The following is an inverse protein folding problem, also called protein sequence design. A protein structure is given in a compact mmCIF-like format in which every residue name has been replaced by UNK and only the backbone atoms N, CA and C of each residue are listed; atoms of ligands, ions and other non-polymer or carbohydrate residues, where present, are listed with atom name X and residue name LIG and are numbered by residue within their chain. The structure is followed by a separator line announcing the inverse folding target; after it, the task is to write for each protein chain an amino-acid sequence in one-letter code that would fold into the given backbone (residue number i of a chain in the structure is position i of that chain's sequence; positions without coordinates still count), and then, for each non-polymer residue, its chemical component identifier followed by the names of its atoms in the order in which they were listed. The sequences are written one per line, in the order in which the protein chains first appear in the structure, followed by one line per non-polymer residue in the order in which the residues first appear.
data_IF_275806464875
#
_entry.id   IF_275806464875
#
_cell.length_a   1.000
_cell.length_b   1.000
_cell.length_c   1.000
_cell.angle_alpha   90.00
_cell.angle_beta   90.00
_cell.angle_gamma   90.00
#
_symmetry.space_group_name_H-M   'P 1'
#
loop_
_entity.id
_entity.type
_entity.pdbx_description
1 polymer ?
2 water ?
#
# COMPACT_ATOMS: atom_id res chain seq x y z
N UNK A 5 -11.26 16.83 -5.57
CA UNK A 5 -10.15 16.47 -4.69
C UNK A 5 -10.61 16.40 -3.25
N UNK A 6 -11.76 15.77 -3.01
CA UNK A 6 -12.13 15.46 -1.63
C UNK A 6 -11.15 14.44 -1.06
N UNK A 7 -11.03 14.44 0.26
CA UNK A 7 -10.24 13.43 0.95
C UNK A 7 -10.69 12.04 0.51
N UNK A 8 -11.99 11.83 0.46
CA UNK A 8 -12.54 10.54 0.08
C UNK A 8 -12.11 10.12 -1.32
N UNK A 9 -12.24 11.02 -2.29
CA UNK A 9 -11.85 10.70 -3.66
C UNK A 9 -10.35 10.42 -3.77
N UNK A 10 -9.56 11.17 -3.01
CA UNK A 10 -8.11 10.99 -3.01
C UNK A 10 -7.64 9.64 -2.46
N UNK A 11 -8.50 8.95 -1.72
CA UNK A 11 -8.13 7.62 -1.22
C UNK A 11 -7.87 6.62 -2.35
N UNK A 12 -8.52 6.80 -3.49
CA UNK A 12 -8.31 5.92 -4.63
C UNK A 12 -6.82 5.84 -4.99
N UNK A 13 -6.14 6.98 -4.92
CA UNK A 13 -4.72 7.05 -5.23
C UNK A 13 -3.88 6.25 -4.22
N UNK A 14 -4.25 6.31 -2.94
CA UNK A 14 -3.58 5.52 -1.93
C UNK A 14 -3.81 4.02 -2.09
N UNK A 15 -5.06 3.65 -2.36
CA UNK A 15 -5.41 2.26 -2.62
C UNK A 15 -4.60 1.72 -3.80
N UNK A 16 -4.52 2.52 -4.87
CA UNK A 16 -3.81 2.13 -6.08
C UNK A 16 -2.31 2.00 -5.83
N UNK A 17 -1.76 2.90 -5.02
CA UNK A 17 -0.36 2.83 -4.66
C UNK A 17 -0.06 1.45 -4.06
N UNK A 18 -0.92 1.00 -3.16
CA UNK A 18 -0.74 -0.29 -2.52
C UNK A 18 -0.95 -1.46 -3.48
N UNK A 19 -2.05 -1.45 -4.22
CA UNK A 19 -2.36 -2.57 -5.10
C UNK A 19 -1.29 -2.75 -6.18
N UNK A 20 -0.83 -1.63 -6.73
CA UNK A 20 0.22 -1.66 -7.73
C UNK A 20 1.53 -2.18 -7.13
N UNK A 21 1.86 -1.72 -5.93
CA UNK A 21 3.08 -2.19 -5.27
C UNK A 21 3.03 -3.68 -4.92
N UNK A 22 1.87 -4.19 -4.53
CA UNK A 22 1.72 -5.62 -4.26
C UNK A 22 1.97 -6.43 -5.52
N UNK A 23 1.41 -5.99 -6.64
CA UNK A 23 1.64 -6.67 -7.91
C UNK A 23 3.13 -6.66 -8.24
N UNK A 24 3.80 -5.54 -7.99
CA UNK A 24 5.24 -5.44 -8.22
C UNK A 24 6.03 -6.36 -7.30
N UNK A 25 5.59 -6.50 -6.05
CA UNK A 25 6.26 -7.44 -5.15
C UNK A 25 6.25 -8.86 -5.73
N UNK A 26 5.10 -9.28 -6.24
CA UNK A 26 4.99 -10.64 -6.75
C UNK A 26 5.89 -10.84 -7.97
N UNK A 27 5.94 -9.83 -8.84
CA UNK A 27 6.83 -9.88 -9.99
C UNK A 27 8.30 -9.91 -9.56
N UNK A 28 8.67 -9.07 -8.60
CA UNK A 28 10.05 -9.02 -8.13
C UNK A 28 10.48 -10.38 -7.59
N UNK A 29 9.61 -10.98 -6.78
CA UNK A 29 9.90 -12.27 -6.16
C UNK A 29 10.14 -13.33 -7.24
N UNK A 30 9.26 -13.36 -8.23
CA UNK A 30 9.36 -14.32 -9.32
C UNK A 30 10.60 -14.08 -10.20
N UNK A 31 10.95 -12.82 -10.39
CA UNK A 31 12.09 -12.45 -11.22
C UNK A 31 13.42 -12.67 -10.52
N UNK A 32 13.36 -12.82 -9.20
CA UNK A 32 14.57 -12.95 -8.40
C UNK A 32 14.47 -14.16 -7.47
N UNK A 33 14.55 -15.37 -8.04
CA UNK A 33 14.40 -16.56 -7.20
C UNK A 33 15.46 -16.62 -6.11
N UNK A 34 15.03 -17.06 -4.93
CA UNK A 34 15.91 -17.20 -3.79
C UNK A 34 16.20 -15.93 -3.03
N UNK A 35 15.62 -14.81 -3.47
CA UNK A 35 15.95 -13.50 -2.90
C UNK A 35 14.92 -12.99 -1.88
N UNK A 36 13.64 -13.29 -2.11
CA UNK A 36 12.58 -12.82 -1.23
C UNK A 36 12.02 -11.47 -1.64
N UNK A 37 10.97 -11.05 -0.95
CA UNK A 37 10.37 -9.74 -1.19
C UNK A 37 11.32 -8.61 -0.79
N UNK A 38 11.03 -7.40 -1.27
CA UNK A 38 11.95 -6.28 -1.08
C UNK A 38 11.29 -5.10 -0.38
N UNK A 39 12.08 -4.37 0.40
CA UNK A 39 11.61 -3.12 1.01
C UNK A 39 11.96 -1.89 0.18
N UNK A 40 12.62 -2.10 -0.96
CA UNK A 40 13.14 -0.99 -1.76
C UNK A 40 12.23 -0.71 -2.95
N UNK A 41 11.58 0.45 -2.99
CA UNK A 41 10.66 0.73 -4.09
C UNK A 41 11.35 0.76 -5.46
N UNK A 42 12.63 1.11 -5.49
CA UNK A 42 13.37 1.11 -6.75
C UNK A 42 13.43 -0.30 -7.34
N UNK A 43 13.53 -1.31 -6.49
CA UNK A 43 13.55 -2.69 -6.97
C UNK A 43 12.21 -3.14 -7.53
N UNK A 44 11.15 -2.41 -7.20
CA UNK A 44 9.83 -2.65 -7.76
C UNK A 44 9.63 -1.92 -9.09
N UNK A 45 10.65 -1.18 -9.53
CA UNK A 45 10.56 -0.40 -10.75
C UNK A 45 9.85 0.93 -10.56
N UNK A 46 9.84 1.43 -9.33
CA UNK A 46 9.24 2.73 -9.02
C UNK A 46 10.32 3.79 -8.82
N UNK A 47 10.07 4.99 -9.35
CA UNK A 47 11.03 6.08 -9.24
C UNK A 47 10.79 6.93 -7.99
N UNK A 48 9.74 6.62 -7.24
CA UNK A 48 9.43 7.35 -6.01
C UNK A 48 8.55 6.49 -5.12
N UNK A 49 8.67 6.68 -3.81
CA UNK A 49 7.76 6.06 -2.85
C UNK A 49 6.50 6.91 -2.68
N UNK A 50 6.49 8.11 -3.24
CA UNK A 50 5.28 8.94 -3.22
C UNK A 50 4.32 8.55 -4.32
N UNK A 51 3.02 8.64 -4.03
CA UNK A 51 2.00 8.53 -5.06
C UNK A 51 2.14 9.70 -6.05
N UNK A 52 1.57 9.58 -7.26
CA UNK A 52 1.86 10.57 -8.31
C UNK A 52 1.53 12.01 -7.95
N UNK A 53 0.50 12.23 -7.15
CA UNK A 53 0.12 13.57 -6.75
C UNK A 53 0.52 13.91 -5.32
N UNK A 54 1.44 13.11 -4.79
CA UNK A 54 2.02 13.36 -3.46
C UNK A 54 0.96 13.41 -2.37
N UNK A 55 0.09 12.40 -2.37
CA UNK A 55 -0.98 12.27 -1.40
C UNK A 55 -0.72 11.15 -0.40
N UNK A 56 0.06 10.15 -0.81
CA UNK A 56 0.44 9.04 0.05
C UNK A 56 1.90 8.71 -0.17
N UNK A 57 2.54 8.20 0.88
CA UNK A 57 3.91 7.71 0.80
C UNK A 57 3.93 6.23 1.17
N UNK A 58 4.58 5.43 0.34
CA UNK A 58 4.63 3.98 0.51
C UNK A 58 5.84 3.55 1.33
N UNK A 59 5.59 2.81 2.40
CA UNK A 59 6.67 2.12 3.10
C UNK A 59 6.34 0.64 3.16
N UNK A 60 7.39 -0.18 3.26
CA UNK A 60 7.26 -1.62 3.14
C UNK A 60 7.96 -2.32 4.29
N UNK A 61 7.25 -3.25 4.92
CA UNK A 61 7.87 -4.17 5.88
C UNK A 61 7.86 -5.56 5.26
N UNK A 62 8.93 -6.31 5.50
CA UNK A 62 9.00 -7.72 5.13
C UNK A 62 9.33 -8.52 6.39
N UNK A 63 8.30 -8.89 7.17
CA UNK A 63 8.54 -9.58 8.44
C UNK A 63 9.32 -10.88 8.26
N UNK A 64 9.13 -11.54 7.13
CA UNK A 64 9.93 -12.70 6.71
C UNK A 64 10.21 -12.51 5.23
N UNK A 65 11.05 -13.35 4.64
CA UNK A 65 11.40 -13.21 3.23
C UNK A 65 10.21 -13.49 2.31
N UNK A 66 9.19 -14.15 2.84
CA UNK A 66 8.04 -14.54 2.03
C UNK A 66 6.75 -13.81 2.40
N UNK A 67 6.87 -12.74 3.18
CA UNK A 67 5.71 -11.93 3.52
C UNK A 67 6.04 -10.45 3.36
N UNK A 68 5.01 -9.63 3.16
CA UNK A 68 5.18 -8.18 3.16
C UNK A 68 3.91 -7.50 3.63
N UNK A 69 4.09 -6.37 4.29
CA UNK A 69 2.99 -5.48 4.62
C UNK A 69 3.32 -4.11 4.06
N UNK A 70 2.45 -3.61 3.19
CA UNK A 70 2.62 -2.32 2.56
C UNK A 70 1.77 -1.30 3.29
N UNK A 71 2.35 -0.14 3.56
CA UNK A 71 1.62 0.95 4.20
C UNK A 71 1.65 2.20 3.32
N UNK A 72 0.48 2.78 3.10
CA UNK A 72 0.34 4.05 2.42
C UNK A 72 -0.06 5.09 3.46
N UNK A 73 0.88 5.97 3.77
CA UNK A 73 0.67 7.00 4.79
C UNK A 73 0.28 8.31 4.12
N UNK A 74 -0.85 8.91 4.53
CA UNK A 74 -1.23 10.20 3.94
C UNK A 74 -0.17 11.26 4.18
N UNK A 75 0.09 12.06 3.16
CA UNK A 75 1.01 13.18 3.25
C UNK A 75 0.33 14.43 2.69
N UNK A 76 0.94 15.58 2.96
CA UNK A 76 0.43 16.86 2.46
C UNK A 76 -1.04 17.05 2.82
N UNK A 77 -1.88 17.45 1.87
CA UNK A 77 -3.29 17.71 2.19
C UNK A 77 -4.02 16.49 2.76
N UNK A 78 -3.58 15.29 2.38
CA UNK A 78 -4.29 14.06 2.76
C UNK A 78 -4.11 13.71 4.23
N UNK A 79 -3.18 14.39 4.92
CA UNK A 79 -3.01 14.19 6.36
C UNK A 79 -4.29 14.54 7.13
N UNK A 80 -5.18 15.30 6.51
CA UNK A 80 -6.49 15.59 7.11
C UNK A 80 -7.39 14.36 7.23
N UNK A 81 -7.02 13.25 6.59
CA UNK A 81 -7.86 12.04 6.61
C UNK A 81 -7.73 11.28 7.92
N UNK A 82 -8.40 11.77 8.95
CA UNK A 82 -8.36 11.13 10.25
C UNK A 82 -9.16 9.84 10.25
N UNK A 83 -10.22 9.80 9.46
CA UNK A 83 -11.10 8.63 9.44
C UNK A 83 -10.38 7.38 8.94
N UNK A 84 -9.62 7.51 7.86
CA UNK A 84 -8.99 6.34 7.26
C UNK A 84 -7.49 6.23 7.53
N UNK A 85 -6.81 7.36 7.71
CA UNK A 85 -5.40 7.33 8.06
C UNK A 85 -4.54 6.48 7.14
N UNK A 86 -3.68 5.66 7.73
CA UNK A 86 -2.82 4.77 6.96
C UNK A 86 -3.61 3.62 6.36
N UNK A 87 -3.44 3.40 5.07
CA UNK A 87 -4.00 2.24 4.41
C UNK A 87 -2.93 1.15 4.36
N UNK A 88 -3.34 -0.11 4.46
CA UNK A 88 -2.38 -1.21 4.44
C UNK A 88 -2.85 -2.32 3.52
N UNK A 89 -1.90 -3.10 3.03
CA UNK A 89 -2.18 -4.25 2.19
C UNK A 89 -1.05 -5.24 2.36
N UNK A 90 -1.36 -6.52 2.57
CA UNK A 90 -0.29 -7.51 2.71
C UNK A 90 -0.28 -8.54 1.58
N UNK A 91 0.60 -9.54 1.71
CA UNK A 91 0.81 -10.50 0.63
C UNK A 91 -0.37 -11.45 0.43
N UNK A 92 -1.23 -11.53 1.44
CA UNK A 92 -2.44 -12.34 1.38
C UNK A 92 -3.59 -11.57 0.74
N UNK A 93 -3.38 -10.28 0.49
CA UNK A 93 -4.42 -9.42 -0.04
C UNK A 93 -5.29 -8.81 1.04
N UNK A 94 -4.91 -8.98 2.29
CA UNK A 94 -5.65 -8.38 3.39
C UNK A 94 -5.48 -6.87 3.40
N UNK A 95 -6.61 -6.17 3.36
CA UNK A 95 -6.66 -4.72 3.36
C UNK A 95 -6.83 -4.19 4.76
N UNK A 96 -6.33 -2.98 4.99
CA UNK A 96 -6.49 -2.35 6.27
C UNK A 96 -6.58 -0.84 6.15
N UNK A 97 -7.04 -0.21 7.22
CA UNK A 97 -7.16 1.24 7.30
C UNK A 97 -7.34 1.60 8.75
N UNK A 98 -6.85 2.77 9.14
CA UNK A 98 -7.07 3.31 10.48
C UNK A 98 -6.70 2.34 11.59
N UNK A 99 -5.62 1.59 11.37
CA UNK A 99 -5.13 0.65 12.37
C UNK A 99 -5.90 -0.65 12.46
N UNK A 100 -6.89 -0.83 11.59
CA UNK A 100 -7.69 -2.05 11.55
C UNK A 100 -7.42 -2.84 10.27
N UNK A 101 -7.81 -4.11 10.27
CA UNK A 101 -7.65 -4.95 9.09
C UNK A 101 -8.88 -5.80 8.86
N UNK A 102 -9.07 -6.24 7.62
CA UNK A 102 -10.08 -7.22 7.30
C UNK A 102 -11.41 -6.70 6.81
N UNK A 103 -12.37 -7.62 6.74
CA UNK A 103 -13.69 -7.40 6.18
C UNK A 103 -14.64 -6.78 7.21
N UNK A 104 -14.45 -5.50 7.50
CA UNK A 104 -15.33 -4.76 8.39
C UNK A 104 -15.68 -3.41 7.78
N UNK A 105 -16.66 -2.73 8.37
CA UNK A 105 -17.18 -1.49 7.79
C UNK A 105 -16.12 -0.39 7.67
N UNK A 106 -15.27 -0.25 8.68
CA UNK A 106 -14.25 0.80 8.66
C UNK A 106 -13.28 0.60 7.51
N UNK A 107 -12.69 -0.59 7.43
CA UNK A 107 -11.74 -0.89 6.37
C UNK A 107 -12.42 -0.85 5.00
N UNK A 108 -13.59 -1.48 4.90
CA UNK A 108 -14.28 -1.54 3.62
C UNK A 108 -14.61 -0.16 3.07
N UNK A 109 -15.09 0.74 3.92
CA UNK A 109 -15.43 2.06 3.42
C UNK A 109 -14.19 2.84 2.98
N UNK A 110 -13.09 2.66 3.70
CA UNK A 110 -11.83 3.33 3.38
C UNK A 110 -11.22 2.84 2.07
N UNK A 111 -11.62 1.65 1.64
CA UNK A 111 -11.16 1.08 0.38
C UNK A 111 -12.12 1.31 -0.79
N UNK A 112 -13.17 2.10 -0.56
CA UNK A 112 -14.07 2.50 -1.64
C UNK A 112 -13.54 3.73 -2.36
#
# INVERSE_FOLDING_TARGET
GIDPFTIRSNRTEGQALLSDAAARQERYYSQNPGVGYTKDVAKLGMSSANSPNNLYNLTIATPTSTTYTLTATPINSQTRDKTCGKLTLNQLGERGAAGKTGNNSTVNDCWR
#
